data_IF_322587339363
#
_entry.id   IF_322587339363
#
_cell.length_a   1.000
_cell.length_b   1.000
_cell.length_c   1.000
_cell.angle_alpha   90.00
_cell.angle_beta   90.00
_cell.angle_gamma   90.00
#
_symmetry.space_group_name_H-M   'P 1'
#
loop_
_entity.id
_entity.type
_entity.pdbx_description
1 polymer ?
#
# COMPACT_ATOMS: atom_id res chain seq x y z
N UNK A 1 34.04 -15.45 -16.21
CA UNK A 1 33.64 -15.02 -15.56
C UNK A 1 32.54 -13.81 -15.27
N UNK A 2 32.09 -13.23 -16.66
CA UNK A 2 30.67 -12.51 -16.48
C UNK A 2 29.71 -12.79 -16.42
N UNK A 3 29.31 -13.90 -16.76
CA UNK A 3 28.03 -14.73 -16.07
C UNK A 3 27.78 -15.11 -15.17
N UNK A 4 29.15 -15.12 -14.20
CA UNK A 4 28.76 -15.08 -12.21
C UNK A 4 28.19 -13.88 -11.76
N UNK A 5 29.11 -13.02 -12.63
CA UNK A 5 28.61 -11.09 -12.02
C UNK A 5 27.32 -10.52 -12.36
N UNK A 6 26.90 -11.36 -13.69
CA UNK A 6 25.69 -10.99 -13.80
C UNK A 6 24.52 -11.77 -12.95
N UNK A 7 24.52 -12.72 -12.73
CA UNK A 7 23.73 -13.52 -11.87
C UNK A 7 24.02 -13.55 -10.22
N UNK A 8 24.61 -12.82 -9.63
CA UNK A 8 24.81 -11.92 -8.55
C UNK A 8 24.31 -11.13 -8.56
N UNK A 9 24.29 -9.88 -9.52
CA UNK A 9 23.75 -8.68 -9.78
C UNK A 9 22.03 -8.62 -10.00
N UNK A 10 21.69 -9.73 -11.11
CA UNK A 10 19.78 -10.35 -11.03
C UNK A 10 19.95 -10.43 -9.71
N UNK A 11 20.05 -11.23 -8.69
CA UNK A 11 19.71 -11.71 -6.84
C UNK A 11 19.89 -10.50 -6.65
N UNK A 12 20.45 -9.43 -6.32
CA UNK A 12 20.48 -8.27 -6.13
C UNK A 12 19.12 -7.53 -6.31
N UNK A 13 19.15 -7.43 -7.51
CA UNK A 13 17.53 -6.16 -8.15
C UNK A 13 16.21 -7.42 -8.08
N UNK A 14 16.04 -8.14 -7.51
CA UNK A 14 15.30 -9.55 -6.97
C UNK A 14 15.03 -9.12 -5.92
N UNK A 15 15.72 -9.27 -4.94
CA UNK A 15 15.76 -9.38 -3.38
C UNK A 15 15.20 -7.86 -3.13
N UNK A 16 15.83 -6.71 -3.34
CA UNK A 16 15.64 -5.22 -3.48
C UNK A 16 14.44 -5.06 -3.72
N UNK A 17 13.79 -5.53 -4.83
CA UNK A 17 12.25 -5.56 -5.78
C UNK A 17 11.40 -6.06 -5.00
N UNK A 18 11.89 -7.35 -4.27
CA UNK A 18 10.74 -7.83 -3.21
C UNK A 18 10.56 -6.77 -2.27
N UNK A 19 11.83 -7.19 -1.35
CA UNK A 19 11.77 -6.43 -0.16
C UNK A 19 11.35 -4.80 -0.36
N UNK A 20 11.75 -3.71 -0.84
CA UNK A 20 10.55 -2.42 -1.68
C UNK A 20 9.32 -2.55 -1.68
N UNK A 21 9.12 -3.67 -2.44
CA UNK A 21 7.36 -4.16 -2.63
C UNK A 21 6.45 -4.16 -1.21
N UNK A 22 7.19 -4.69 0.01
CA UNK A 22 6.85 -5.33 0.97
C UNK A 22 5.51 -4.27 1.55
N UNK A 23 6.31 -3.34 1.67
CA UNK A 23 5.56 -2.09 2.39
C UNK A 23 4.27 -1.70 1.50
N UNK A 24 4.32 -1.47 0.00
CA UNK A 24 2.69 -1.36 -0.46
C UNK A 24 2.31 -2.69 -0.46
N UNK A 25 2.82 -3.50 -0.57
CA UNK A 25 1.62 -5.22 -0.60
C UNK A 25 1.39 -5.01 1.07
N UNK A 26 1.78 -5.05 2.53
CA UNK A 26 1.17 -4.79 3.12
C UNK A 26 -0.25 -3.85 3.29
N UNK A 27 -0.10 -2.36 2.54
CA UNK A 27 -1.14 -1.54 2.20
C UNK A 27 -2.23 -1.80 1.07
N UNK A 28 -1.56 -2.46 0.68
CA UNK A 28 -2.85 -3.28 -0.77
C UNK A 28 -3.57 -4.20 -0.04
N UNK A 29 -3.24 -4.99 1.19
CA UNK A 29 -3.69 -5.69 1.48
C UNK A 29 -4.97 -5.18 2.77
N UNK A 30 -4.46 -4.35 3.55
CA UNK A 30 -5.41 -3.34 4.43
C UNK A 30 -6.70 -2.54 3.38
N UNK A 31 -5.95 -1.81 2.48
CA UNK A 31 -6.94 -1.19 1.64
C UNK A 31 -8.23 -2.39 0.95
N UNK A 32 -7.56 -3.43 0.48
CA UNK A 32 -7.95 -5.16 0.28
C UNK A 32 -9.31 -5.20 1.17
N UNK A 33 -9.12 -5.86 2.68
CA UNK A 33 -9.99 -5.64 3.75
C UNK A 33 -10.86 -5.00 4.07
N UNK A 34 -10.47 -3.72 3.97
CA UNK A 34 -11.11 -2.42 4.06
C UNK A 34 -12.66 -2.26 3.14
N UNK A 35 -13.00 -3.37 2.12
CA UNK A 35 -13.71 -3.49 1.15
C UNK A 35 -13.58 -2.18 -0.02
N UNK A 36 -11.93 -1.27 0.01
CA UNK A 36 -11.94 -0.27 -0.71
C UNK A 36 -11.96 -0.81 -2.20
N UNK A 37 -10.85 -2.08 -2.59
CA UNK A 37 -10.75 -2.78 -3.40
C UNK A 37 -11.79 -3.95 -4.45
N UNK A 38 -13.24 -3.34 -3.99
CA UNK A 38 -14.26 -4.14 -4.68
C UNK A 38 -14.11 -4.57 -6.01
N UNK A 39 -13.76 -3.22 -7.12
CA UNK A 39 -14.11 -3.91 -8.06
C UNK A 39 -12.37 -4.08 -8.84
N UNK A 40 -12.64 -4.88 -9.97
CA UNK A 40 -10.83 -5.33 -10.80
C UNK A 40 -10.15 -4.07 -11.33
N UNK A 41 -11.16 -2.91 -11.38
CA UNK A 41 -10.59 -1.56 -12.26
C UNK A 41 -10.30 -0.75 -10.34
N UNK A 42 -10.56 -1.21 -9.21
CA UNK A 42 -9.91 -0.89 -8.24
C UNK A 42 -8.94 -1.45 -7.74
N UNK A 43 -8.36 -2.74 -7.77
CA UNK A 43 -7.24 -3.32 -7.73
C UNK A 43 -6.35 -2.88 -9.16
N UNK A 44 -6.92 -2.62 -9.93
CA UNK A 44 -5.79 -2.24 -11.00
C UNK A 44 -5.12 -0.79 -10.98
N UNK A 45 -6.23 -0.16 -10.18
CA UNK A 45 -5.67 1.41 -9.70
C UNK A 45 -4.75 1.34 -8.72
N UNK A 46 -4.92 0.48 -7.94
CA UNK A 46 -3.80 0.45 -7.07
C UNK A 46 -2.58 -0.07 -6.90
N UNK A 47 -2.69 -1.52 -7.80
CA UNK A 47 -1.23 -1.77 -8.06
C UNK A 47 -0.46 -0.93 -9.53
N UNK A 48 -1.26 -0.34 -10.52
CA UNK A 48 -0.56 0.87 -10.71
C UNK A 48 -0.32 1.68 -10.40
N UNK A 49 -1.07 2.40 -9.08
CA UNK A 49 -0.20 3.92 -8.35
C UNK A 49 0.86 3.35 -7.40
N UNK A 50 0.89 2.30 -6.88
CA UNK A 50 2.01 1.54 -6.08
C UNK A 50 3.66 1.34 -7.44
N UNK A 51 3.22 0.62 -8.28
CA UNK A 51 4.36 -0.12 -9.20
C UNK A 51 4.92 1.72 -10.03
N UNK A 52 3.67 2.46 -10.36
CA UNK A 52 4.00 4.21 -10.85
C UNK A 52 4.96 4.84 -9.78
N UNK A 53 4.44 4.83 -8.47
CA UNK A 53 5.39 5.37 -7.65
C UNK A 53 6.92 4.80 -6.91
N UNK A 54 6.64 3.89 -6.92
CA UNK A 54 7.77 3.28 -6.28
C UNK A 54 9.23 3.15 -7.89
N UNK A 55 8.63 3.06 -8.72
CA UNK A 55 9.55 3.52 -9.90
C UNK A 55 10.12 4.79 -10.59
N UNK A 56 9.35 5.63 -9.76
CA UNK A 56 9.11 7.20 -10.71
C UNK A 56 10.25 7.78 -9.13
N UNK A 57 9.84 7.16 -7.54
CA UNK A 57 10.97 7.71 -6.60
C UNK A 57 11.87 6.69 -6.55
N UNK A 58 12.17 5.72 -6.87
CA UNK A 58 13.55 4.97 -7.63
C UNK A 58 14.22 5.92 -8.67
N UNK A 59 14.00 6.83 -9.81
CA UNK A 59 14.45 7.16 -10.66
C UNK A 59 14.79 8.32 -10.08
N UNK A 60 14.16 9.19 -9.21
CA UNK A 60 14.47 10.77 -8.77
C UNK A 60 15.62 10.35 -7.65
N UNK A 61 15.44 9.08 -6.99
CA UNK A 61 16.48 9.23 -5.91
C UNK A 61 17.86 8.56 -6.81
N UNK A 62 18.19 7.93 -8.23
CA UNK A 62 19.03 7.66 -8.46
C UNK A 62 19.60 9.48 -9.48
N UNK A 63 18.54 10.24 -9.74
CA UNK A 63 19.01 11.66 -9.87
C UNK A 63 19.26 12.76 -9.39
N UNK A 64 18.67 12.15 -8.37
CA UNK A 64 18.83 13.56 -6.93
C UNK A 64 20.36 13.12 -5.96
N UNK A 65 21.53 12.10 -6.90
CA UNK A 65 22.44 11.90 -6.64
C UNK A 65 23.75 13.08 -6.68
N UNK A 66 23.10 14.10 -7.72
CA UNK A 66 23.74 15.50 -7.50
C UNK A 66 23.29 16.18 -6.75
N UNK A 67 23.00 16.32 -5.77
CA UNK A 67 21.90 16.94 -4.71
C UNK A 67 22.60 16.92 -3.48
N UNK A 68 23.42 15.26 -3.38
CA UNK A 68 23.56 15.02 -1.85
C UNK A 68 24.56 15.39 -1.55
N UNK A 69 24.83 17.16 -0.38
CA UNK A 69 26.02 17.07 0.55
C UNK A 69 25.37 17.63 1.80
N UNK A 70 24.11 16.91 1.81
CA UNK A 70 23.24 16.81 3.48
C UNK A 70 22.57 16.04 3.97
N UNK A 71 22.20 16.11 5.33
CA UNK A 71 21.39 15.06 5.92
C UNK A 71 19.68 14.86 5.75
N UNK A 72 19.27 14.52 4.33
CA UNK A 72 18.00 14.64 4.13
C UNK A 72 17.22 13.43 4.11
N UNK A 73 18.31 11.99 4.51
CA UNK A 73 17.32 11.05 4.27
C UNK A 73 16.47 10.81 5.86
N UNK A 74 16.81 10.99 6.67
CA UNK A 74 16.18 11.29 8.18
C UNK A 74 14.76 11.71 8.25
N UNK A 75 14.69 12.94 7.48
CA UNK A 75 13.68 13.96 7.95
C UNK A 75 12.41 13.20 6.64
N UNK A 76 13.13 12.12 5.60
CA UNK A 76 11.79 11.69 4.94
C UNK A 76 11.35 10.79 5.23
N UNK A 77 11.97 9.49 6.45
CA UNK A 77 11.20 8.77 7.24
C UNK A 77 10.07 9.03 8.35
N UNK A 78 10.41 10.05 8.69
CA UNK A 78 9.22 10.86 9.58
C UNK A 78 8.25 11.40 9.39
N UNK A 79 8.41 11.60 7.51
CA UNK A 79 7.31 12.30 7.19
C UNK A 79 5.92 10.89 6.65
N UNK A 80 7.08 10.16 5.96
CA UNK A 80 6.05 8.73 5.67
C UNK A 80 5.90 7.92 6.97
N UNK A 81 6.69 7.91 7.55
CA UNK A 81 5.69 7.12 9.19
C UNK A 81 4.47 8.08 9.91
N UNK A 82 4.61 9.44 9.81
CA UNK A 82 3.35 10.53 10.17
C UNK A 82 1.98 10.18 9.51
N UNK A 83 2.55 10.37 8.16
CA UNK A 83 1.07 10.06 7.14
C UNK A 83 0.34 8.92 7.46
N UNK A 84 1.19 7.46 7.28
CA UNK A 84 0.49 6.43 7.60
C UNK A 84 0.25 6.26 9.02
N UNK A 85 0.55 6.64 10.01
CA UNK A 85 -0.35 6.63 11.49
C UNK A 85 -1.53 7.74 11.11
N UNK A 86 -1.28 8.62 10.68
CA UNK A 86 -2.68 9.47 10.33
C UNK A 86 -4.02 8.40 9.39
N UNK A 87 -3.11 7.91 8.55
CA UNK A 87 -4.60 7.16 7.82
C UNK A 87 -4.88 5.89 8.32
N UNK A 88 -3.69 5.35 9.13
CA UNK A 88 -4.42 4.17 9.75
C UNK A 88 -5.33 4.55 10.88
N UNK A 89 -5.09 5.64 11.39
CA UNK A 89 -6.13 6.00 12.79
C UNK A 89 -7.16 6.23 12.39
N UNK A 90 -7.09 7.18 11.28
CA UNK A 90 -8.28 7.53 10.54
C UNK A 90 -9.12 6.01 10.16
N UNK A 91 -9.20 5.17 9.62
CA UNK A 91 -9.28 3.35 9.60
C UNK A 91 -9.84 2.99 10.42
N UNK A 92 -9.22 3.27 11.90
CA UNK A 92 -9.49 2.93 13.42
C UNK A 92 -11.15 3.42 13.67
N UNK A 93 -10.67 4.66 13.63
CA UNK A 93 -11.60 5.75 14.02
C UNK A 93 -13.12 5.61 13.52
N UNK A 94 -13.12 5.00 12.34
CA UNK A 94 -14.62 4.92 11.33
C UNK A 94 -14.99 3.52 11.59
N UNK A 95 -14.46 2.95 12.66
CA UNK A 95 -15.13 1.58 13.13
C UNK A 95 -15.74 1.72 14.46
N UNK A 96 -15.32 2.93 15.23
CA UNK A 96 -16.15 3.48 16.38
C UNK A 96 -17.32 4.21 16.01
N UNK A 97 -16.83 5.16 14.99
CA UNK A 97 -17.90 5.88 14.73
C UNK A 97 -19.33 5.62 14.16
N UNK A 98 -19.29 4.52 14.82
CA UNK A 98 -20.97 3.39 13.70
C UNK A 98 -21.64 4.72 13.77
N UNK A 99 -21.81 5.40 13.18
CA UNK A 99 -23.37 6.19 12.87
C UNK A 99 -24.76 5.31 12.78
N UNK A 100 -25.59 4.94 13.50
CA UNK A 100 -26.22 3.62 13.19
C UNK A 100 -27.37 4.38 11.71
N UNK A 101 -26.99 4.03 11.14
CA UNK A 101 -27.56 4.69 9.29
C UNK A 101 -29.14 3.85 9.59
N UNK A 102 -30.62 4.27 9.11
CA UNK A 102 -31.19 4.37 9.43
C UNK A 102 -31.22 3.05 8.21
N UNK A 103 -31.79 1.50 8.88
CA UNK A 103 -32.43 0.87 8.12
C UNK A 103 -33.53 0.79 6.90
N UNK A 104 -33.62 1.04 5.82
CA UNK A 104 -34.60 0.88 5.01
C UNK A 104 -35.37 -0.05 5.49
N UNK A 105 -36.97 0.37 5.41
CA UNK A 105 -38.09 -0.03 5.55
C UNK A 105 -38.17 -1.83 5.96
N UNK A 106 -39.13 -2.52 6.58
CA UNK A 106 -38.92 -4.16 6.79
C UNK A 106 -39.94 -4.21 5.16
N UNK A 107 -39.34 -5.31 4.42
CA UNK A 107 -39.05 -6.30 3.53
C UNK A 107 -40.40 -7.59 4.03
N UNK A 108 -41.78 -6.62 3.73
CA UNK A 108 -42.94 -7.46 3.99
C UNK A 108 -43.29 -8.56 2.38
N UNK A 109 -42.96 -9.71 2.71
CA UNK A 109 -43.17 -10.38 1.50
C UNK A 109 -44.22 -11.63 2.27
N UNK A 110 -45.16 -12.11 1.61
CA UNK A 110 -46.35 -13.14 2.33
C UNK A 110 -46.25 -13.34 3.93
N UNK A 111 -46.70 -12.35 4.19
CA UNK A 111 -47.55 -12.15 5.29
C UNK A 111 -46.44 -12.84 6.67
N UNK A 112 -45.57 -12.58 6.30
CA UNK A 112 -44.31 -12.58 7.57
C UNK A 112 -43.09 -11.39 7.42
N UNK A 113 -43.43 -10.68 8.43
CA UNK A 113 -42.29 -9.40 8.08
C UNK A 113 -41.56 -10.37 9.02
N UNK A 114 -40.30 -10.63 8.16
CA UNK A 114 -38.90 -11.05 8.78
C UNK A 114 -37.67 -9.79 8.64
N UNK A 115 -37.35 -9.50 9.61
CA UNK A 115 -36.35 -8.38 9.84
C UNK A 115 -35.14 -8.76 9.13
N UNK A 116 -35.63 -7.95 8.12
CA UNK A 116 -33.55 -7.80 6.89
C UNK A 116 -33.09 -8.05 7.87
N UNK A 117 -31.90 -8.82 8.59
CA UNK A 117 -30.68 -8.24 9.09
C UNK A 117 -29.88 -7.86 8.04
N UNK A 118 -29.84 -6.41 7.78
CA UNK A 118 -28.90 -5.38 7.83
C UNK A 118 -27.58 -5.76 7.44
N UNK A 119 -27.16 -6.13 5.84
CA UNK A 119 -26.09 -6.96 5.66
C UNK A 119 -25.19 -5.61 6.32
N UNK A 120 -24.55 -5.55 6.82
CA UNK A 120 -23.87 -4.33 7.43
C UNK A 120 -22.62 -3.72 6.34
N UNK A 121 -23.44 -3.66 5.16
CA UNK A 121 -22.31 -3.02 4.07
C UNK A 121 -21.38 -1.35 5.24
N UNK A 122 -20.48 -1.78 5.79
CA UNK A 122 -19.56 -0.74 6.02
C UNK A 122 -19.18 0.06 4.89
N UNK A 123 -19.63 1.21 5.12
CA UNK A 123 -19.15 2.66 4.24
C UNK A 123 -18.37 2.25 3.57
N UNK A 124 -18.38 2.08 2.38
CA UNK A 124 -17.07 1.56 1.37
C UNK A 124 -15.92 2.70 1.15
N UNK A 125 -15.14 2.54 1.60
CA UNK A 125 -14.08 3.73 1.66
C UNK A 125 -14.19 3.97 0.46
N UNK A 126 -14.29 4.70 -0.84
CA UNK A 126 -14.04 5.40 -2.18
C UNK A 126 -12.48 5.70 -2.18
N UNK A 127 -12.19 4.93 -2.91
CA UNK A 127 -10.81 4.83 -3.11
C UNK A 127 -10.08 6.40 -3.98
N UNK A 128 -9.87 7.32 -3.08
CA UNK A 128 -9.85 8.82 -3.90
C UNK A 128 -8.29 8.48 -4.31
N UNK A 129 -8.16 9.61 -5.47
CA UNK A 129 -7.12 10.10 -5.80
C UNK A 129 -6.09 10.20 -5.05
N UNK A 130 -6.40 11.13 -4.53
CA UNK A 130 -5.79 11.96 -2.58
C UNK A 130 -4.94 10.83 -2.00
N UNK A 131 -5.85 9.60 -1.77
CA UNK A 131 -5.78 8.35 -0.83
C UNK A 131 -4.10 7.26 -1.27
N UNK A 132 -4.49 7.20 -2.39
CA UNK A 132 -3.30 6.70 -3.31
C UNK A 132 -2.10 7.33 -3.53
N UNK A 133 -2.46 8.56 -3.49
CA UNK A 133 -0.89 9.77 -3.82
C UNK A 133 -0.46 9.77 -2.63
N UNK A 134 -0.76 9.85 -1.37
CA UNK A 134 -0.87 9.56 -0.06
C UNK A 134 0.09 8.42 0.07
N UNK A 135 -0.62 7.51 0.22
CA UNK A 135 -0.09 5.70 0.36
C UNK A 135 0.80 5.61 -0.65
N UNK A 136 1.45 5.75 -1.57
CA UNK A 136 2.11 5.15 -2.79
C UNK A 136 3.39 6.07 -3.08
N UNK A 137 3.20 7.67 -2.21
CA UNK A 137 4.21 8.38 -1.54
C UNK A 137 5.10 7.89 -0.43
N UNK A 138 4.33 7.89 0.46
CA UNK A 138 4.96 7.12 1.92
C UNK A 138 5.10 5.40 2.25
N UNK A 139 4.83 5.05 0.82
CA UNK A 139 5.69 3.74 1.32
C UNK A 139 6.35 3.47 0.32
N UNK A 140 6.81 4.26 -0.75
CA UNK A 140 7.79 4.24 -1.29
C UNK A 140 9.35 5.41 -1.72
N UNK A 141 9.18 5.89 -0.13
CA UNK A 141 10.38 6.86 0.56
C UNK A 141 10.99 5.99 0.55
N UNK A 142 10.87 4.93 0.77
CA UNK A 142 12.53 3.52 0.95
C UNK A 142 13.16 3.86 -0.27
N UNK A 143 12.34 3.43 -1.54
CA UNK A 143 12.78 3.41 -3.33
C UNK A 143 13.39 4.50 -3.24
N UNK A 144 13.33 5.56 -2.95
CA UNK A 144 14.00 6.93 -2.75
C UNK A 144 15.80 6.40 -2.29
N UNK A 145 15.60 6.60 -1.22
CA UNK A 145 16.83 5.77 -0.41
C UNK A 145 18.01 5.09 -1.16
N UNK A 146 16.96 3.65 -1.33
CA UNK A 146 17.68 2.60 -2.27
C UNK A 146 18.00 3.42 -3.13
N UNK A 147 17.33 4.16 -4.31
CA UNK A 147 17.46 5.00 -6.16
C UNK A 147 19.03 5.86 -6.05
N UNK A 148 19.20 6.43 -4.71
CA UNK A 148 20.56 6.90 -4.44
C UNK A 148 21.32 6.38 -4.55
N UNK A 149 21.21 5.05 -3.28
CA UNK A 149 22.19 4.10 -2.59
C UNK A 149 22.84 3.17 -4.34
N UNK A 150 21.34 2.69 -4.69
CA UNK A 150 21.98 1.94 -6.21
C UNK A 150 22.47 2.73 -7.55
N UNK A 151 22.40 3.70 -7.62
CA UNK A 151 22.80 5.03 -8.73
C UNK A 151 24.27 5.40 -8.61
N UNK A 152 24.59 4.86 -6.94
CA UNK A 152 26.29 4.68 -6.88
C UNK A 152 26.77 3.53 -7.11
N UNK A 153 26.29 3.03 -7.21
CA UNK A 153 27.46 1.38 -7.03
C UNK A 153 26.98 0.39 -8.71
N UNK A 154 25.87 0.60 -9.04
CA UNK A 154 25.08 -0.20 -9.83
C UNK A 154 24.81 0.49 -10.91
N UNK A 155 25.56 0.06 -12.50
CA UNK A 155 24.96 0.56 -14.27
C UNK A 155 23.93 0.19 -14.69
N UNK A 156 23.16 -0.94 -14.41
CA UNK A 156 21.70 -1.48 -15.02
C UNK A 156 20.63 -0.91 -13.94
N UNK A 157 20.42 0.44 -14.24
CA UNK A 157 19.29 1.41 -13.83
C UNK A 157 18.16 1.01 -14.75
N UNK A 158 17.68 0.70 -15.74
CA UNK A 158 16.49 0.24 -16.34
C UNK A 158 16.13 -0.88 -15.84
N UNK A 159 16.91 -1.64 -15.92
CA UNK A 159 16.80 -3.08 -15.05
C UNK A 159 15.74 -3.29 -13.36
N UNK A 160 16.47 -2.48 -12.85
CA UNK A 160 16.31 -2.45 -11.68
C UNK A 160 14.74 -1.31 -11.38
N UNK A 161 14.74 -0.91 -12.07
CA UNK A 161 13.33 0.09 -12.50
C UNK A 161 11.90 -0.26 -12.36
N UNK A 162 12.38 -1.66 -14.17
CA UNK A 162 11.18 -2.17 -14.49
C UNK A 162 11.16 -3.23 -12.97
N UNK A 163 11.74 -3.64 -12.71
CA UNK A 163 11.64 -4.79 -11.56
C UNK A 163 11.32 -4.52 -10.12
N UNK A 164 11.55 -3.19 -9.85
CA UNK A 164 10.84 -2.60 -8.54
C UNK A 164 9.52 -2.66 -9.24
N UNK A 165 9.35 -1.85 -9.41
CA UNK A 165 7.85 -0.96 -10.53
C UNK A 165 6.96 -2.73 -10.98
N UNK A 166 7.52 -3.50 -11.57
CA UNK A 166 6.43 -4.77 -11.56
C UNK A 166 6.57 -5.80 -10.67
N UNK A 167 7.16 -5.33 -10.03
CA UNK A 167 7.19 -6.57 -8.01
C UNK A 167 6.05 -5.22 -7.59
N UNK A 168 6.36 -4.29 -7.15
CA UNK A 168 5.38 -3.16 -6.63
C UNK A 168 4.01 -3.59 -7.17
N UNK A 169 4.45 -4.07 -8.29
CA UNK A 169 2.46 -3.77 -9.34
C UNK A 169 1.97 -5.14 -8.71
N UNK A 170 2.63 -6.22 -9.65
CA UNK A 170 2.54 -7.46 -9.43
C UNK A 170 1.63 -8.00 -7.52
N UNK A 171 2.62 -7.51 -6.68
CA UNK A 171 2.58 -7.76 -5.01
C UNK A 171 1.42 -6.94 -4.58
N UNK A 172 1.48 -5.61 -5.30
CA UNK A 172 0.16 -5.04 -4.79
C UNK A 172 -1.55 -5.60 -5.46
N UNK A 173 -1.37 -5.81 -6.79
CA UNK A 173 -2.58 -6.46 -7.41
C UNK A 173 -2.75 -7.61 -6.71
N UNK A 174 -1.99 -8.32 -5.91
CA UNK A 174 -2.33 -9.90 -5.53
C UNK A 174 -2.58 -9.42 -3.98
N UNK A 175 -2.24 -8.35 -3.37
CA UNK A 175 -2.43 -8.19 -2.19
C UNK A 175 -3.49 -7.89 -1.75
N UNK A 176 -3.99 -6.72 -2.81
CA UNK A 176 -5.90 -6.35 -2.81
C UNK A 176 -6.41 -7.23 -2.92
N UNK A 177 -6.46 -8.45 -4.05
CA UNK A 177 -6.97 -9.65 -4.28
C UNK A 177 -7.16 -10.11 -2.64
N UNK A 178 -6.29 -10.20 -2.10
CA UNK A 178 -5.87 -11.54 -1.03
C UNK A 178 -6.26 -10.90 0.22
N UNK A 179 -6.61 -9.33 0.50
CA UNK A 179 -6.87 -8.66 1.81
C UNK A 179 -8.39 -8.65 1.55
N UNK A 180 -8.98 -8.43 -0.07
CA UNK A 180 -10.33 -8.19 -0.26
C UNK A 180 -11.02 -9.81 0.04
N UNK A 181 -10.51 -11.14 -0.36
CA UNK A 181 -10.57 -12.43 0.69
C UNK A 181 -10.86 -12.44 1.94
N UNK A 182 -9.65 -11.67 2.77
CA UNK A 182 -9.74 -12.01 3.92
C UNK A 182 -10.37 -10.73 4.55
N UNK A 183 -10.59 -10.00 4.11
CA UNK A 183 -11.71 -8.77 4.33
C UNK A 183 -13.36 -9.58 4.86
N UNK A 184 -14.24 -10.26 3.73
CA UNK A 184 -14.98 -11.64 3.97
C UNK A 184 -14.65 -12.28 5.02
N UNK A 185 -13.45 -13.01 5.25
CA UNK A 185 -13.50 -13.77 6.57
C UNK A 185 -13.78 -13.44 7.51
N UNK A 186 -12.91 -12.05 7.96
CA UNK A 186 -12.65 -11.19 9.37
C UNK A 186 -13.98 -10.43 9.69
N UNK A 187 -14.66 -10.23 8.90
CA UNK A 187 -15.75 -9.40 8.31
C UNK A 187 -15.99 -8.00 9.58
N UNK A 188 -16.38 -7.42 10.61
CA UNK A 188 -16.59 -6.06 11.00
C UNK A 188 -15.25 -5.89 12.03
N UNK A 189 -14.09 -6.68 11.84
CA UNK A 189 -12.71 -6.45 12.22
C UNK A 189 -11.74 -6.22 11.21
N UNK A 190 -12.34 -6.47 9.98
CA UNK A 190 -10.99 -5.96 9.03
C UNK A 190 -10.44 -4.45 9.09
N UNK A 191 -11.57 -3.60 9.14
CA UNK A 191 -11.08 -2.14 9.60
C UNK A 191 -9.85 -2.00 10.37
N UNK A 192 -10.50 -2.47 11.41
CA UNK A 192 -9.56 -2.03 13.06
C UNK A 192 -8.29 -2.85 12.52
N UNK A 193 -8.36 -3.83 12.09
CA UNK A 193 -7.03 -5.25 11.51
C UNK A 193 -6.42 -4.01 10.85
N UNK A 194 -6.75 -3.99 9.62
CA UNK A 194 -6.17 -2.88 8.74
C UNK A 194 -5.54 -1.25 8.64
N UNK A 195 -5.81 -0.95 9.72
CA UNK A 195 -5.48 0.01 9.84
C UNK A 195 -4.76 -0.18 11.60
N UNK A 196 -4.66 -1.17 12.39
CA UNK A 196 -3.88 -1.27 13.49
C UNK A 196 -2.06 -1.37 12.16
N UNK A 197 -2.31 -2.63 11.39
CA UNK A 197 -1.43 -2.66 10.48
C UNK A 197 -0.56 -1.56 9.25
N UNK A 198 -1.18 -0.75 9.30
CA UNK A 198 -0.99 0.59 8.94
C UNK A 198 -0.22 1.51 9.65
N UNK A 199 -0.85 1.87 10.96
CA UNK A 199 0.09 2.46 12.39
C UNK A 199 1.45 1.65 12.48
N UNK A 200 1.47 0.38 12.45
CA UNK A 200 2.62 -0.53 12.62
C UNK A 200 3.61 0.11 11.75
N UNK A 201 3.32 -0.42 10.42
CA UNK A 201 4.07 0.54 9.21
C UNK A 201 4.48 1.96 9.63
N UNK A 202 3.50 2.55 9.80
CA UNK A 202 4.45 3.99 10.48
C UNK A 202 5.45 3.92 11.23
N UNK A 203 4.44 3.64 12.45
CA UNK A 203 5.74 3.25 13.86
C UNK A 203 7.10 2.91 13.28
N UNK A 204 7.22 2.08 12.61
CA UNK A 204 8.23 1.35 11.89
C UNK A 204 9.32 2.03 11.02
N UNK A 205 8.92 3.26 10.04
CA UNK A 205 9.13 3.81 9.20
C UNK A 205 9.99 4.69 9.87
N UNK A 206 9.40 5.10 11.41
CA UNK A 206 9.88 6.59 11.94
C UNK A 206 11.15 5.69 12.96
N UNK A 207 10.98 5.02 13.30
CA UNK A 207 12.23 3.84 13.91
C UNK A 207 13.90 3.30 13.12
N UNK A 208 12.97 3.16 11.86
CA UNK A 208 14.15 2.62 11.15
C UNK A 208 15.22 3.81 10.86
#
# INVERSE_FOLDING_TARGET
MGEILLNDYIIVIITMSVALAMDAFAVSITLGMDGATGSIRQRLKVATSFGFFQGLLFILGIISLTIVSGNITTYNQYIAGVILIILGARMIKETFEEEPDNCPYPICQQKKCSQVKCLRTGKTNKITFRLLVMFGIATSIDALAAGITYGLIYEQIMLAVICISGVAFLLSYMGATFGRKLGHIIGNKANIFGGILIVILGIKSILS
#
